data_IF_808261688015
#
_entry.id   IF_808261688015
#
_cell.length_a   1.000
_cell.length_b   1.000
_cell.length_c   1.000
_cell.angle_alpha   90.00
_cell.angle_beta   90.00
_cell.angle_gamma   90.00
#
_symmetry.space_group_name_H-M   'P 1'
#
loop_
_entity.id
_entity.type
_entity.pdbx_description
1 polymer ?
#
# COMPACT_ATOMS: atom_id res chain seq x y z
N UNK A 1 6.60 9.35 -10.78
CA UNK A 1 6.06 10.64 -10.05
C UNK A 1 4.95 11.29 -9.45
N UNK A 2 4.05 10.18 -10.05
CA UNK A 2 2.72 10.35 -9.83
C UNK A 2 2.57 10.51 -7.82
N UNK A 3 3.28 9.43 -7.15
CA UNK A 3 2.93 8.92 -6.54
C UNK A 3 3.64 10.04 -5.49
N UNK A 4 4.49 10.48 -5.35
CA UNK A 4 5.52 11.38 -4.83
C UNK A 4 4.83 12.69 -4.89
N UNK A 5 4.00 13.12 -6.05
CA UNK A 5 3.23 14.65 -6.28
C UNK A 5 1.80 14.54 -5.67
N UNK A 6 1.10 13.51 -5.42
CA UNK A 6 0.03 13.00 -4.35
C UNK A 6 0.07 13.04 -2.83
N UNK A 7 1.74 12.49 -2.43
CA UNK A 7 1.89 12.81 -1.33
C UNK A 7 2.24 14.15 -1.03
N UNK A 8 2.93 15.01 -1.91
CA UNK A 8 2.92 16.42 -1.62
C UNK A 8 1.66 16.67 -1.57
N UNK A 9 0.72 16.87 -2.51
CA UNK A 9 -0.45 16.84 -2.08
C UNK A 9 -1.46 16.73 -0.77
N UNK A 10 -0.74 15.59 -0.04
CA UNK A 10 -1.25 14.88 0.60
C UNK A 10 -2.87 14.62 0.34
N UNK A 11 -3.11 13.73 -0.91
CA UNK A 11 -3.68 13.05 -1.44
C UNK A 11 -2.91 11.32 -2.13
N UNK A 12 -2.27 11.41 -1.79
CA UNK A 12 -1.48 9.93 -1.15
C UNK A 12 -2.09 8.91 -0.79
N UNK A 13 -2.13 7.19 -0.73
CA UNK A 13 -2.71 6.36 0.08
C UNK A 13 -2.12 6.49 1.03
N UNK A 14 -2.33 5.96 2.13
CA UNK A 14 -2.06 5.42 3.25
C UNK A 14 -0.95 4.29 3.32
N UNK A 15 -1.73 3.56 2.86
CA UNK A 15 -0.69 2.73 2.45
C UNK A 15 -0.74 1.48 0.79
N UNK A 16 0.26 0.56 0.22
CA UNK A 16 0.01 0.04 -0.57
C UNK A 16 0.60 -1.80 -0.30
N UNK A 17 -0.84 -1.99 -1.01
CA UNK A 17 -1.04 -3.43 -0.85
C UNK A 17 -0.89 -4.30 -2.24
N UNK A 18 0.27 -5.30 -2.64
CA UNK A 18 0.45 -5.82 -3.83
C UNK A 18 0.52 -7.26 -4.32
N UNK A 19 -0.09 -7.97 -5.13
CA UNK A 19 0.85 -9.57 -5.33
C UNK A 19 2.12 -9.22 -5.37
N UNK A 20 2.22 -8.63 -7.17
CA UNK A 20 3.76 -8.24 -7.90
C UNK A 20 3.47 -7.00 -7.72
N UNK A 21 5.24 -5.93 -7.81
CA UNK A 21 5.08 -4.45 -8.10
C UNK A 21 6.35 -4.38 -8.83
N UNK A 22 6.37 -3.24 -9.71
CA UNK A 22 7.10 -2.67 -10.74
C UNK A 22 8.04 -1.89 -9.67
N UNK A 23 9.05 -1.85 -10.44
CA UNK A 23 10.15 -1.56 -9.53
C UNK A 23 10.20 -0.09 -9.35
N UNK A 24 9.73 0.77 -10.96
CA UNK A 24 8.83 2.08 -10.62
C UNK A 24 8.19 2.18 -9.55
N UNK A 25 7.36 1.75 -9.20
CA UNK A 25 6.39 1.41 -8.20
C UNK A 25 6.69 1.55 -6.96
N UNK A 26 7.62 0.83 -6.69
CA UNK A 26 8.66 0.91 -5.37
C UNK A 26 9.44 1.64 -4.73
N UNK A 27 10.44 2.16 -6.24
CA UNK A 27 10.96 3.62 -5.51
C UNK A 27 9.43 4.60 -5.49
N UNK A 28 8.91 4.91 -5.77
CA UNK A 28 8.13 5.99 -6.23
C UNK A 28 7.08 5.67 -4.17
N UNK A 29 6.83 4.82 -3.96
CA UNK A 29 6.53 4.22 -2.43
C UNK A 29 7.65 5.26 -1.74
N UNK A 30 8.95 3.98 -1.47
CA UNK A 30 9.56 4.56 -1.00
C UNK A 30 10.15 6.12 -0.77
N UNK A 31 9.84 7.07 -1.75
CA UNK A 31 10.80 8.32 -2.35
C UNK A 31 9.53 9.08 -1.97
N UNK A 32 8.17 8.37 -1.56
CA UNK A 32 6.86 9.40 -1.00
C UNK A 32 6.75 8.78 0.70
N UNK A 33 7.05 8.08 1.33
CA UNK A 33 6.97 7.40 2.70
C UNK A 33 5.56 6.84 2.62
N UNK A 34 5.51 6.41 1.55
CA UNK A 34 3.79 5.34 1.55
C UNK A 34 4.97 3.68 2.36
N UNK A 35 3.84 3.40 3.04
CA UNK A 35 3.89 1.66 3.60
C UNK A 35 3.60 1.03 2.42
N UNK A 36 4.46 -0.13 1.82
CA UNK A 36 4.17 -0.43 1.06
C UNK A 36 4.57 -2.14 1.32
N UNK A 37 3.51 -3.31 0.79
CA UNK A 37 3.77 -4.80 1.46
C UNK A 37 3.43 -5.78 0.02
N UNK A 38 4.23 -6.51 -0.77
CA UNK A 38 4.26 -6.87 -1.77
C UNK A 38 4.27 -8.75 -1.36
N UNK A 39 3.53 -9.47 -2.48
CA UNK A 39 3.46 -10.68 -2.14
C UNK A 39 2.45 -11.36 -1.69
N UNK A 40 1.00 -10.21 -1.39
CA UNK A 40 0.15 -10.29 -0.66
C UNK A 40 -1.29 -11.11 -1.93
N UNK A 41 -1.80 -11.85 -1.38
CA UNK A 41 -3.24 -12.33 -1.66
C UNK A 41 -4.27 -11.54 -1.84
N UNK A 42 -4.03 -10.39 -2.53
CA UNK A 42 -5.57 -9.45 -2.40
C UNK A 42 -6.59 -10.02 -3.40
N UNK A 43 -6.39 -11.14 -3.67
CA UNK A 43 -8.49 -11.41 -3.95
C UNK A 43 -8.86 -11.99 -2.54
N UNK A 44 -8.04 -12.50 -1.34
CA UNK A 44 -8.83 -11.80 0.06
C UNK A 44 -9.13 -10.46 0.77
N UNK A 45 -8.98 -9.64 0.25
CA UNK A 45 -9.08 -8.00 0.29
C UNK A 45 -10.17 -7.87 -0.60
N UNK A 46 -11.70 -7.29 -0.42
CA UNK A 46 -12.72 -6.71 -0.30
C UNK A 46 -12.42 -4.95 -0.28
N UNK A 47 -13.31 -4.24 -1.18
CA UNK A 47 -13.04 -3.14 -0.90
C UNK A 47 -14.59 -2.99 0.14
N UNK A 48 -14.21 -2.21 1.22
CA UNK A 48 -14.65 -1.83 2.29
C UNK A 48 -14.37 -2.47 3.80
N UNK A 49 -13.52 -3.62 3.61
CA UNK A 49 -12.49 -3.93 4.33
C UNK A 49 -11.75 -2.67 5.07
N UNK A 50 -11.51 -2.82 6.30
CA UNK A 50 -10.70 -1.80 7.15
C UNK A 50 -8.99 -2.80 7.56
N UNK A 51 -7.76 -2.19 6.52
CA UNK A 51 -6.86 -3.21 6.85
C UNK A 51 -5.81 -2.52 7.77
N UNK A 52 -5.31 -3.20 8.80
CA UNK A 52 -4.10 -2.61 8.94
C UNK A 52 -2.58 -2.96 8.29
N UNK A 53 -1.60 -2.10 7.98
CA UNK A 53 -0.78 -2.50 6.99
C UNK A 53 0.78 -1.70 7.53
N UNK A 54 1.42 -2.78 7.57
CA UNK A 54 2.83 -2.65 8.09
C UNK A 54 3.87 -2.85 7.23
N UNK A 55 3.90 -1.40 6.68
CA UNK A 55 5.64 -2.18 5.67
C UNK A 55 6.96 -2.19 5.56
N UNK A 56 6.96 -2.33 7.28
CA UNK A 56 8.25 -2.65 7.89
C UNK A 56 8.55 -4.01 8.09
N UNK A 57 7.33 -4.56 9.00
CA UNK A 57 7.72 -6.08 8.96
C UNK A 57 6.55 -6.75 7.92
N UNK A 58 6.68 -6.43 6.85
CA UNK A 58 5.53 -7.18 5.79
C UNK A 58 4.16 -7.55 6.36
N UNK A 59 3.67 -6.94 7.13
CA UNK A 59 2.52 -7.37 7.78
C UNK A 59 0.96 -6.92 7.23
N UNK A 60 0.34 -7.55 6.72
CA UNK A 60 -1.56 -6.86 6.26
C UNK A 60 -2.27 -7.76 6.91
N UNK A 61 -3.35 -7.21 7.76
CA UNK A 61 -3.85 -7.99 8.75
C UNK A 61 -5.52 -7.25 8.00
N UNK A 62 -6.64 -7.93 8.18
CA UNK A 62 -8.10 -7.46 8.22
C UNK A 62 -8.31 -7.36 9.33
N UNK A 63 -9.02 -5.93 9.45
CA UNK A 63 -9.09 -5.97 11.22
C UNK A 63 -11.02 -6.01 11.18
N UNK A 64 -11.23 -5.42 9.56
CA UNK A 64 -13.23 -5.48 10.10
C UNK A 64 -13.26 -5.47 8.70
N UNK A 65 -13.99 -6.88 8.16
CA UNK A 65 -14.59 -7.22 6.94
C UNK A 65 -15.76 -6.24 6.38
N UNK A 66 -15.88 -6.06 5.21
CA UNK A 66 -17.16 -4.64 4.65
C UNK A 66 -18.35 -5.66 4.11
#
# INVERSE_FOLDING_TARGET
>A
YVLYTLALKKLAPCAIVNRVADQIVVVGAIISGIPMVVGVDVDKIKNGDLLEVDGETGVVRILRGG
#
